data_IF_337491599771
#
_entry.id   IF_337491599771
#
_cell.length_a   1.000
_cell.length_b   1.000
_cell.length_c   1.000
_cell.angle_alpha   90.00
_cell.angle_beta   90.00
_cell.angle_gamma   90.00
#
_symmetry.space_group_name_H-M   'P 1'
#
loop_
_entity.id
_entity.type
_entity.pdbx_description
1 polymer ?
#
# COMPACT_ATOMS: atom_id res chain seq x y z
N UNK A 1 29.99 -47.53 -12.58
CA UNK A 1 29.58 -45.97 -12.89
C UNK A 1 27.87 -45.84 -13.17
N UNK A 2 26.88 -46.33 -14.12
CA UNK A 2 25.58 -46.40 -14.04
C UNK A 2 25.05 -45.94 -13.12
N UNK A 3 24.89 -46.23 -12.13
CA UNK A 3 24.55 -45.57 -10.78
C UNK A 3 24.95 -44.07 -10.25
N UNK A 4 25.97 -44.01 -10.26
CA UNK A 4 26.39 -42.72 -10.04
C UNK A 4 25.83 -41.85 -11.17
N UNK A 5 25.60 -42.13 -12.55
CA UNK A 5 25.43 -41.34 -13.24
C UNK A 5 23.79 -41.14 -13.38
N UNK A 6 23.07 -42.14 -13.16
CA UNK A 6 21.29 -41.99 -12.99
C UNK A 6 20.98 -41.37 -11.49
N UNK A 7 22.16 -41.36 -10.64
CA UNK A 7 21.83 -40.11 -9.47
C UNK A 7 22.29 -38.81 -9.58
N UNK A 8 23.38 -38.67 -10.20
CA UNK A 8 23.57 -37.39 -10.81
C UNK A 8 22.40 -36.47 -11.66
N UNK A 9 21.96 -37.50 -12.34
CA UNK A 9 20.83 -37.15 -13.15
C UNK A 9 19.51 -36.70 -12.32
N UNK A 10 19.15 -37.64 -11.77
CA UNK A 10 17.86 -37.62 -10.58
C UNK A 10 17.97 -36.22 -9.89
N UNK A 11 19.70 -35.78 -9.17
CA UNK A 11 20.00 -34.56 -8.46
C UNK A 11 19.68 -33.71 -9.26
N UNK A 12 20.14 -34.04 -10.54
CA UNK A 12 20.10 -32.06 -11.50
C UNK A 12 18.20 -31.75 -12.24
N UNK A 13 17.80 -33.01 -12.06
CA UNK A 13 16.17 -33.38 -11.81
C UNK A 13 15.43 -32.65 -10.89
N UNK A 14 15.87 -33.11 -9.90
CA UNK A 14 15.05 -32.06 -8.37
C UNK A 14 15.55 -30.95 -8.68
N UNK A 15 16.58 -30.56 -9.04
CA UNK A 15 17.07 -28.50 -8.85
C UNK A 15 16.02 -28.17 -10.01
N UNK A 16 16.13 -28.96 -11.20
CA UNK A 16 15.36 -28.23 -12.37
C UNK A 16 13.86 -27.91 -11.59
N UNK A 17 12.83 -29.14 -11.31
CA UNK A 17 11.65 -29.15 -10.50
C UNK A 17 11.80 -28.18 -9.63
N UNK A 18 12.55 -27.82 -8.29
CA UNK A 18 12.60 -26.54 -7.71
C UNK A 18 12.92 -25.01 -8.10
N UNK A 19 13.42 -25.04 -9.35
CA UNK A 19 13.62 -23.89 -10.37
C UNK A 19 11.85 -23.28 -10.83
N UNK A 20 11.63 -24.78 -11.16
CA UNK A 20 10.11 -24.33 -11.78
C UNK A 20 8.94 -23.77 -10.51
N UNK A 21 9.49 -24.31 -9.73
CA UNK A 21 8.57 -23.61 -8.65
C UNK A 21 8.52 -22.20 -8.06
N UNK A 22 9.58 -21.33 -8.58
CA UNK A 22 10.16 -19.92 -8.15
C UNK A 22 11.09 -20.64 -6.54
N UNK A 23 12.08 -21.87 -6.33
CA UNK A 23 13.01 -21.71 -5.72
C UNK A 23 14.11 -22.21 -5.86
N UNK A 24 15.20 -22.19 -5.48
CA UNK A 24 16.97 -22.03 -5.89
C UNK A 24 16.94 -23.09 -6.50
N UNK A 25 17.16 -23.47 -7.75
CA UNK A 25 17.18 -24.79 -8.37
C UNK A 25 19.16 -25.77 -7.75
N UNK A 26 19.52 -24.69 -7.86
CA UNK A 26 21.29 -25.18 -7.78
C UNK A 26 20.97 -25.21 -6.17
N UNK A 27 20.10 -24.70 -5.21
CA UNK A 27 19.85 -25.33 -3.55
C UNK A 27 19.38 -26.49 -3.50
N UNK A 28 18.69 -27.01 -4.33
CA UNK A 28 17.66 -27.95 -4.14
C UNK A 28 18.84 -29.56 -5.03
N UNK A 29 19.43 -29.30 -6.04
CA UNK A 29 20.29 -30.24 -6.37
C UNK A 29 21.31 -30.48 -5.71
N UNK A 30 21.96 -29.46 -5.10
CA UNK A 30 22.62 -29.67 -4.30
C UNK A 30 22.65 -30.60 -2.78
N UNK A 31 20.86 -30.15 -2.55
CA UNK A 31 20.54 -30.50 -1.18
C UNK A 31 20.37 -32.41 -1.59
N UNK A 32 20.07 -32.45 -2.76
CA UNK A 32 19.82 -33.62 -3.28
C UNK A 32 20.95 -34.18 -3.74
N UNK A 33 22.05 -33.62 -4.19
CA UNK A 33 23.69 -34.14 -4.64
C UNK A 33 24.03 -34.67 -3.05
N UNK A 34 23.75 -34.25 -1.93
CA UNK A 34 24.56 -34.38 -0.33
C UNK A 34 23.61 -35.33 -0.03
N UNK A 35 22.20 -35.37 0.32
CA UNK A 35 21.55 -35.95 0.94
C UNK A 35 21.11 -37.36 0.43
N UNK A 36 20.63 -37.31 -0.93
CA UNK A 36 19.64 -38.07 -1.68
C UNK A 36 18.99 -37.64 -2.95
N UNK A 37 18.78 -37.95 -3.99
CA UNK A 37 17.78 -37.39 -4.74
C UNK A 37 16.48 -37.91 -4.30
N UNK A 38 15.92 -38.52 -3.42
CA UNK A 38 14.86 -38.95 -2.46
C UNK A 38 14.34 -37.99 -1.46
N UNK A 39 15.61 -37.76 -0.57
CA UNK A 39 15.28 -36.28 0.23
C UNK A 39 15.15 -35.16 -0.43
N UNK A 40 15.96 -35.06 -1.43
CA UNK A 40 15.59 -33.44 -1.95
C UNK A 40 14.25 -33.50 -3.09
N UNK A 41 13.84 -34.64 -3.43
CA UNK A 41 12.06 -34.53 -4.00
C UNK A 41 11.43 -34.25 -3.14
N UNK A 42 11.61 -34.85 -1.57
CA UNK A 42 10.20 -34.74 -0.63
C UNK A 42 10.35 -33.28 0.08
N UNK A 43 11.66 -32.75 0.04
CA UNK A 43 11.63 -31.03 -0.02
C UNK A 43 11.04 -30.51 -0.84
N UNK A 44 11.30 -30.58 -1.94
CA UNK A 44 10.31 -29.88 -2.88
C UNK A 44 8.90 -30.20 -2.97
N UNK A 45 8.80 -31.01 -2.69
CA UNK A 45 7.41 -31.42 -2.91
C UNK A 45 6.43 -30.60 -1.67
N UNK A 46 7.06 -30.89 -0.47
CA UNK A 46 6.81 -30.52 0.98
C UNK A 46 6.41 -28.49 1.23
N UNK A 47 7.26 -28.48 0.27
CA UNK A 47 7.05 -26.77 0.04
C UNK A 47 6.56 -26.45 -1.17
N UNK A 48 6.13 -24.82 -0.45
CA UNK A 48 5.04 -24.30 -1.72
C UNK A 48 5.64 -23.38 -2.40
N UNK A 49 4.99 -23.38 -3.39
CA UNK A 49 5.33 -22.76 -5.01
C UNK A 49 4.88 -21.23 -4.61
N UNK A 50 6.35 -20.90 -4.74
CA UNK A 50 6.78 -19.27 -4.38
C UNK A 50 5.72 -18.53 -6.22
N UNK A 51 6.14 -19.52 -7.07
CA UNK A 51 5.39 -18.48 -8.30
C UNK A 51 4.32 -18.43 -8.17
N UNK A 52 2.97 -18.87 -7.62
CA UNK A 52 1.80 -19.12 -7.44
C UNK A 52 1.38 -18.22 -6.28
N UNK A 53 1.89 -17.95 -5.38
CA UNK A 53 2.26 -16.91 -4.60
C UNK A 53 2.03 -15.40 -5.34
N UNK A 54 3.08 -15.47 -5.64
CA UNK A 54 3.09 -14.07 -6.81
C UNK A 54 2.32 -13.87 -7.53
N UNK A 55 1.86 -14.53 -8.56
CA UNK A 55 0.82 -14.07 -9.17
C UNK A 55 -0.47 -14.38 -8.43
N UNK A 56 -0.60 -15.20 -7.83
CA UNK A 56 -1.72 -14.68 -7.19
C UNK A 56 -2.06 -13.02 -5.96
N UNK A 57 -0.63 -12.79 -5.83
CA UNK A 57 -0.64 -11.26 -5.23
C UNK A 57 -0.70 -10.47 -6.33
N UNK A 58 0.24 -10.37 -7.67
CA UNK A 58 -0.22 -9.41 -8.41
C UNK A 58 -1.60 -9.54 -8.77
N UNK A 59 -2.15 -10.69 -9.32
CA UNK A 59 -3.35 -10.63 -9.38
C UNK A 59 -4.77 -9.63 -8.89
N UNK A 60 -4.49 -10.31 -7.40
CA UNK A 60 -5.07 -9.30 -6.30
C UNK A 60 -4.30 -7.78 -6.17
N UNK A 61 -3.58 -7.47 -6.59
CA UNK A 61 -3.02 -6.24 -6.57
C UNK A 61 -4.21 -4.83 -7.37
N UNK A 62 -3.97 -6.23 -8.97
CA UNK A 62 -4.88 -5.43 -9.86
C UNK A 62 -5.95 -5.38 -9.77
N UNK A 63 -6.80 -6.29 -9.07
CA UNK A 63 -8.21 -6.41 -8.68
C UNK A 63 -8.52 -5.13 -7.79
N UNK A 64 -7.41 -4.81 -6.73
CA UNK A 64 -7.69 -3.91 -6.10
C UNK A 64 -7.91 -2.77 -6.74
N UNK A 65 -6.94 -2.29 -7.38
CA UNK A 65 -6.82 -1.22 -8.13
C UNK A 65 -8.37 -0.96 -8.95
N UNK A 66 -8.49 -1.45 -9.50
CA UNK A 66 -10.14 -1.80 -10.22
C UNK A 66 -10.86 -1.26 -9.15
N UNK A 67 -11.26 -1.65 -7.98
CA UNK A 67 -12.43 -1.63 -7.33
C UNK A 67 -12.11 0.23 -6.18
N UNK A 68 -10.52 0.79 -6.48
CA UNK A 68 -10.29 2.15 -6.06
C UNK A 68 -11.04 2.82 -6.98
N UNK A 69 -10.83 3.01 -8.49
CA UNK A 69 -11.03 3.62 -9.43
C UNK A 69 -12.76 3.06 -10.10
N UNK A 70 -13.15 2.08 -9.12
CA UNK A 70 -15.27 2.43 -9.05
C UNK A 70 -15.00 3.24 -8.04
N UNK A 71 -14.76 3.49 -6.81
CA UNK A 71 -14.94 3.86 -5.90
C UNK A 71 -14.65 5.76 -6.00
N UNK A 72 -13.91 6.21 -6.67
CA UNK A 72 -13.50 7.46 -7.06
C UNK A 72 -14.62 7.73 -8.03
N UNK A 73 -14.42 7.02 -8.89
CA UNK A 73 -15.78 7.65 -9.70
C UNK A 73 -17.24 7.44 -9.14
N UNK A 74 -17.47 6.49 -8.21
CA UNK A 74 -18.71 6.83 -7.66
C UNK A 74 -18.72 7.97 -6.66
N UNK A 75 -17.94 8.56 -5.92
CA UNK A 75 -17.56 9.83 -5.45
C UNK A 75 -17.60 10.91 -6.02
N UNK A 76 -16.91 11.00 -7.67
CA UNK A 76 -16.73 11.64 -8.26
C UNK A 76 -18.35 12.06 -8.82
N UNK A 77 -19.20 11.11 -9.54
CA UNK A 77 -20.26 11.00 -9.52
C UNK A 77 -21.40 11.26 -8.61
N UNK A 78 -21.09 11.31 -7.18
CA UNK A 78 -21.88 11.55 -6.12
C UNK A 78 -21.74 13.33 -6.21
N UNK A 79 -20.96 13.73 -5.84
CA UNK A 79 -20.33 15.15 -5.98
C UNK A 79 -20.86 15.85 -7.19
N UNK A 80 -20.75 15.10 -8.61
CA UNK A 80 -21.28 15.73 -9.77
C UNK A 80 -22.95 16.04 -9.58
N UNK A 81 -23.73 15.04 -8.96
CA UNK A 81 -25.01 14.93 -8.85
C UNK A 81 -25.79 15.45 -7.38
N UNK A 82 -24.66 16.00 -6.77
CA UNK A 82 -24.94 16.78 -5.59
C UNK A 82 -24.72 18.53 -5.62
N UNK A 83 -24.49 18.67 -7.33
CA UNK A 83 -24.66 20.10 -7.27
C UNK A 83 -26.24 20.34 -7.06
N UNK A 84 -25.68 21.52 -6.49
CA UNK A 84 -27.55 21.86 -5.87
C UNK A 84 -28.50 22.70 -7.15
N UNK A 85 -29.93 22.51 -6.36
CA UNK A 85 -30.68 23.17 -6.94
C UNK A 85 -30.64 24.68 -6.96
N UNK A 86 -30.29 25.99 -7.58
CA UNK A 86 -30.04 27.41 -6.68
C UNK A 86 -31.38 27.50 -7.18
N UNK A 87 -32.22 27.89 -6.37
CA UNK A 87 -33.53 28.69 -6.17
C UNK A 87 -33.92 29.34 -4.30
N UNK A 88 -33.01 29.75 -3.82
CA UNK A 88 -33.21 31.00 -3.30
C UNK A 88 -32.04 31.33 -2.61
N UNK A 89 -31.62 33.07 -2.56
CA UNK A 89 -30.38 33.49 -2.07
C UNK A 89 -30.90 33.78 -0.05
N UNK A 90 -30.10 32.51 0.10
CA UNK A 90 -29.18 32.64 1.92
C UNK A 90 -28.10 32.63 2.11
N UNK A 91 -27.77 33.57 2.16
CA UNK A 91 -26.45 33.96 2.80
C UNK A 91 -25.51 32.96 2.33
N UNK A 92 -24.20 33.82 1.76
CA UNK A 92 -22.63 33.68 1.48
C UNK A 92 -22.24 33.21 2.93
N UNK A 93 -22.06 32.30 3.31
CA UNK A 93 -20.91 32.03 3.97
C UNK A 93 -19.87 32.99 3.50
N UNK A 94 -19.10 33.92 4.33
CA UNK A 94 -17.66 34.68 3.69
C UNK A 94 -16.79 33.85 3.62
N UNK A 95 -15.81 33.75 3.48
CA UNK A 95 -14.53 33.27 2.88
C UNK A 95 -14.17 33.36 4.94
N UNK A 96 -14.12 32.07 5.28
CA UNK A 96 -13.44 32.44 6.73
C UNK A 96 -12.72 33.53 6.74
N UNK A 97 -13.03 34.65 7.43
CA UNK A 97 -12.44 35.95 7.41
C UNK A 97 -11.59 35.75 8.73
N UNK A 98 -10.25 36.44 8.03
CA UNK A 98 -8.73 36.99 9.41
C UNK A 98 -9.89 36.79 10.66
N UNK A 99 -10.09 37.90 10.42
CA UNK A 99 -11.11 38.25 12.01
C UNK A 99 -11.45 36.90 12.70
N UNK A 100 -11.88 35.96 11.69
CA UNK A 100 -12.89 35.00 12.42
C UNK A 100 -11.86 34.08 13.00
N UNK A 101 -10.95 34.11 12.34
CA UNK A 101 -9.26 32.85 12.78
C UNK A 101 -8.94 33.47 13.49
N UNK A 102 -9.07 35.02 14.16
CA UNK A 102 -7.92 35.22 15.04
C UNK A 102 -8.89 35.50 16.63
N UNK A 103 -9.83 35.36 15.80
CA UNK A 103 -11.35 35.02 17.02
C UNK A 103 -11.13 33.46 17.86
N UNK A 104 -11.06 32.66 16.98
CA UNK A 104 -11.30 31.57 17.56
C UNK A 104 -9.68 31.04 18.19
N UNK A 105 -8.50 31.55 17.96
CA UNK A 105 -7.18 32.03 18.59
C UNK A 105 -7.16 32.67 19.70
N UNK A 106 -7.68 33.73 20.22
CA UNK A 106 -8.36 34.14 21.26
C UNK A 106 -9.20 33.33 22.24
N UNK A 107 -10.31 32.61 22.01
CA UNK A 107 -10.69 31.64 22.46
C UNK A 107 -10.01 30.83 22.98
N UNK A 108 -8.77 29.97 22.46
CA UNK A 108 -8.31 29.36 22.47
C UNK A 108 -7.25 29.57 23.89
N UNK A 109 -6.18 30.57 23.50
CA UNK A 109 -5.52 30.98 24.72
C UNK A 109 -6.42 31.18 25.74
N UNK A 110 -7.68 31.80 25.78
CA UNK A 110 -8.67 32.37 27.07
C UNK A 110 -8.61 30.72 27.72
N UNK A 111 -9.14 29.91 27.11
CA UNK A 111 -9.16 28.39 27.81
C UNK A 111 -7.94 27.92 28.07
N UNK A 112 -6.96 28.15 28.23
CA UNK A 112 -5.61 28.01 28.57
C UNK A 112 -5.03 26.47 27.49
N UNK A 113 -5.77 26.46 26.30
CA UNK A 113 -5.67 25.31 25.44
C UNK A 113 -3.87 25.70 24.19
N UNK A 114 -3.86 27.20 24.61
CA UNK A 114 -3.37 27.63 23.46
C UNK A 114 -2.02 28.58 24.55
N UNK A 115 -0.47 28.66 24.41
CA UNK A 115 0.35 29.21 24.98
C UNK A 115 0.13 30.85 24.11
N UNK A 116 0.65 31.72 25.49
CA UNK A 116 0.87 32.83 24.88
C UNK A 116 1.81 32.98 23.66
N UNK A 117 2.87 32.72 23.64
CA UNK A 117 4.16 31.98 22.35
C UNK A 117 3.38 31.56 21.18
N UNK A 118 2.71 30.39 20.77
CA UNK A 118 2.08 29.70 20.40
C UNK A 118 1.03 31.30 19.41
N UNK A 119 0.16 31.78 20.45
CA UNK A 119 -0.95 32.50 19.33
C UNK A 119 -0.21 33.46 19.08
N UNK A 120 1.16 34.17 19.89
CA UNK A 120 1.68 35.45 19.02
C UNK A 120 2.40 34.76 17.02
N UNK A 121 2.53 33.60 16.99
CA UNK A 121 3.00 32.80 16.19
C UNK A 121 1.97 32.65 14.88
N UNK A 122 1.33 31.81 15.80
CA UNK A 122 -0.12 31.91 14.35
C UNK A 122 -1.06 33.20 14.35
N UNK A 123 -0.84 34.15 14.71
CA UNK A 123 -1.44 35.91 14.89
C UNK A 123 -0.79 36.26 13.77
N UNK A 124 0.93 36.25 13.94
CA UNK A 124 1.58 36.89 12.66
C UNK A 124 1.48 35.85 11.36
N UNK A 125 1.19 34.84 11.42
CA UNK A 125 0.76 33.98 10.40
C UNK A 125 -0.33 34.23 9.26
N UNK A 126 -1.52 34.31 10.12
CA UNK A 126 -2.48 34.35 9.75
C UNK A 126 -2.43 36.12 9.13
N UNK A 127 -1.79 36.93 9.69
CA UNK A 127 -2.10 38.40 9.22
C UNK A 127 -1.32 38.25 7.66
N UNK A 128 -0.10 37.71 7.89
CA UNK A 128 0.74 37.87 6.34
C UNK A 128 -0.40 36.90 5.24
N UNK A 129 -0.83 35.94 5.63
CA UNK A 129 -1.58 35.44 4.92
C UNK A 129 -2.82 35.95 4.30
N UNK A 130 -3.05 36.98 5.37
CA UNK A 130 -3.98 37.98 4.55
C UNK A 130 -4.05 39.44 3.78
N UNK A 131 -2.38 39.63 3.79
CA UNK A 131 -1.59 40.50 3.28
C UNK A 131 -1.29 39.85 2.16
N UNK A 132 -1.39 38.83 1.51
CA UNK A 132 -0.98 37.77 0.08
C UNK A 132 -1.92 37.64 -0.39
#
# INVERSE_FOLDING_TARGET
MEVVIGWLVLSVGVGLLADSRGRSGFGFFLLSFVLSPLIGLIAVLVTKNLKQVAQDAAQAAFDRQREHERQVASINAIAKSVAPPVAAPASAAPPVSVADELEKLASLRDRGVLTDEEFQHQKRAALAKASN
#
